data_IF_645097073898
#
_entry.id   IF_645097073898
#
_cell.length_a   1.000
_cell.length_b   1.000
_cell.length_c   1.000
_cell.angle_alpha   90.00
_cell.angle_beta   90.00
_cell.angle_gamma   90.00
#
_symmetry.space_group_name_H-M   'P 1'
#
loop_
_entity.id
_entity.type
_entity.pdbx_description
1 polymer ?
#
# COMPACT_ATOMS: atom_id res chain seq x y z
N UNK A 1 -10.37 -16.59 32.70
CA UNK A 1 -9.21 -16.11 31.52
C UNK A 1 -9.14 -17.09 31.09
N UNK A 2 -9.36 -16.69 29.53
CA UNK A 2 -9.58 -17.38 28.57
C UNK A 2 -8.32 -18.25 28.20
N UNK A 3 -7.85 -19.46 27.81
CA UNK A 3 -6.90 -19.95 27.59
C UNK A 3 -5.44 -19.05 27.01
N UNK A 4 -5.97 -18.29 26.12
CA UNK A 4 -5.65 -17.20 25.26
C UNK A 4 -4.69 -16.48 25.79
N UNK A 5 -5.43 -15.51 26.98
CA UNK A 5 -4.13 -14.91 27.71
C UNK A 5 -2.96 -15.88 28.47
N UNK A 6 -3.80 -16.99 28.47
CA UNK A 6 -2.17 -17.96 29.21
C UNK A 6 -0.83 -18.23 28.48
N UNK A 7 -1.49 -18.12 26.88
CA UNK A 7 -0.66 -18.46 25.78
C UNK A 7 0.52 -16.88 26.28
N UNK A 8 -0.46 -16.05 25.72
CA UNK A 8 0.36 -15.06 25.46
C UNK A 8 1.16 -14.37 27.10
N UNK A 9 0.93 -14.21 28.00
CA UNK A 9 1.82 -14.44 29.27
C UNK A 9 1.96 -15.13 29.36
N UNK A 10 2.44 -16.61 29.12
CA UNK A 10 3.29 -17.59 29.44
C UNK A 10 4.63 -17.63 28.41
N UNK A 11 5.08 -16.73 27.48
CA UNK A 11 5.74 -15.71 26.70
C UNK A 11 6.46 -14.64 27.28
N UNK A 12 5.92 -14.18 27.77
CA UNK A 12 6.41 -13.23 28.19
C UNK A 12 6.55 -13.09 30.08
N UNK A 13 6.24 -13.90 30.38
CA UNK A 13 6.57 -13.96 31.84
C UNK A 13 7.53 -14.53 32.98
N UNK A 14 8.79 -14.74 31.86
CA UNK A 14 10.27 -15.91 32.14
C UNK A 14 11.06 -14.93 32.24
N UNK A 15 11.01 -13.39 31.74
CA UNK A 15 12.20 -12.62 31.79
C UNK A 15 11.60 -11.24 32.46
N UNK A 16 11.72 -11.15 33.67
CA UNK A 16 11.84 -10.01 34.72
C UNK A 16 12.08 -10.59 36.01
N UNK A 17 12.96 -10.71 36.51
CA UNK A 17 13.37 -10.27 38.51
C UNK A 17 14.72 -9.82 38.06
N UNK A 18 14.83 -8.47 37.82
CA UNK A 18 15.89 -7.75 38.60
C UNK A 18 15.61 -6.62 38.54
N UNK A 19 14.85 -5.93 39.55
CA UNK A 19 14.17 -4.38 39.75
C UNK A 19 16.10 -3.79 40.19
N UNK A 20 16.28 -2.41 39.69
CA UNK A 20 16.53 -1.41 40.40
C UNK A 20 16.82 0.02 39.64
N UNK A 21 15.44 0.84 39.87
CA UNK A 21 15.42 2.37 40.18
C UNK A 21 16.32 3.05 39.80
N UNK A 22 15.83 4.01 39.09
CA UNK A 22 16.46 5.99 38.89
C UNK A 22 15.60 6.22 37.81
N UNK A 23 15.01 7.61 37.63
CA UNK A 23 15.39 8.46 38.68
C UNK A 23 13.98 9.65 38.38
N UNK A 24 12.90 10.36 38.91
CA UNK A 24 11.80 11.54 38.18
C UNK A 24 13.30 12.68 38.43
N UNK A 25 13.25 13.61 36.93
CA UNK A 25 13.56 14.72 36.64
C UNK A 25 12.28 15.42 36.32
N UNK A 26 11.90 16.74 37.06
CA UNK A 26 11.01 17.57 36.68
C UNK A 26 11.10 18.32 35.41
N UNK A 27 9.81 18.93 35.05
CA UNK A 27 10.29 20.00 33.64
C UNK A 27 10.50 21.09 34.17
N UNK A 28 10.97 22.12 33.10
CA UNK A 28 11.22 23.37 32.89
C UNK A 28 11.26 23.55 31.34
N UNK A 29 10.18 24.44 31.12
CA UNK A 29 10.58 25.99 30.18
C UNK A 29 10.11 25.95 29.21
N UNK A 30 8.98 27.04 28.69
CA UNK A 30 8.92 27.71 27.50
C UNK A 30 9.76 29.16 27.73
N UNK A 31 10.20 29.29 26.75
CA UNK A 31 9.67 30.40 26.32
C UNK A 31 9.01 31.17 24.63
N UNK A 32 7.88 31.28 24.34
CA UNK A 32 7.50 32.55 23.88
C UNK A 32 8.11 33.17 22.62
N UNK A 33 7.70 33.55 21.60
CA UNK A 33 7.65 34.39 20.50
C UNK A 33 8.72 34.01 18.92
N UNK A 34 8.50 34.65 17.88
CA UNK A 34 7.38 35.46 16.80
C UNK A 34 7.11 35.36 16.06
N UNK A 35 5.70 35.66 15.97
CA UNK A 35 5.27 36.04 14.17
C UNK A 35 5.82 37.13 13.49
N UNK A 36 5.20 37.27 12.21
CA UNK A 36 5.82 38.58 11.57
C UNK A 36 4.81 38.13 10.03
N UNK A 37 3.90 39.11 10.30
CA UNK A 37 3.27 40.05 9.17
C UNK A 37 2.95 39.33 7.94
N UNK A 38 1.53 39.54 7.72
CA UNK A 38 0.38 39.88 6.09
C UNK A 38 1.85 41.15 5.25
N UNK A 39 2.05 39.99 4.08
CA UNK A 39 2.34 41.04 3.13
C UNK A 39 1.16 40.67 1.88
N UNK A 40 0.31 41.98 1.67
CA UNK A 40 -0.91 42.32 0.57
C UNK A 40 0.05 42.42 -0.62
N UNK A 41 -0.33 41.86 -1.50
CA UNK A 41 -0.21 42.14 -3.26
C UNK A 41 -0.85 41.85 -3.75
N UNK A 42 -1.90 42.50 -3.99
CA UNK A 42 -2.90 42.41 -5.22
C UNK A 42 -2.30 42.78 -6.47
N UNK A 43 -2.03 42.09 -7.38
CA UNK A 43 -1.80 41.79 -9.13
C UNK A 43 -3.12 41.59 -9.92
N UNK A 44 -3.38 42.85 -9.99
CA UNK A 44 -4.88 42.53 -10.79
C UNK A 44 -4.41 42.29 -12.88
N UNK A 45 -4.33 41.17 -12.71
CA UNK A 45 -3.91 40.73 -14.53
C UNK A 45 -5.33 40.71 -15.68
N UNK A 46 -5.09 41.71 -16.39
CA UNK A 46 -6.38 41.82 -17.48
C UNK A 46 -6.92 40.91 -17.67
N UNK A 47 -8.33 40.46 -18.59
CA UNK A 47 -8.70 38.96 -18.91
C UNK A 47 -8.58 39.49 -20.36
N UNK A 48 -8.12 38.55 -21.39
CA UNK A 48 -7.91 38.73 -22.49
C UNK A 48 -9.23 38.44 -23.31
N UNK A 49 -9.13 38.42 -24.54
CA UNK A 49 -11.01 39.09 -25.33
C UNK A 49 -11.62 37.58 -25.85
N UNK A 50 -12.80 37.13 -25.12
CA UNK A 50 -13.35 36.01 -26.09
C UNK A 50 -13.25 35.39 -27.36
N UNK A 51 -13.08 34.02 -27.15
CA UNK A 51 -12.84 33.70 -28.58
C UNK A 51 -14.13 32.90 -29.12
N UNK A 52 -14.60 33.49 -29.98
CA UNK A 52 -15.62 32.59 -30.94
C UNK A 52 -16.05 31.70 -31.13
N UNK A 53 -17.49 30.96 -30.70
CA UNK A 53 -17.86 29.80 -30.80
C UNK A 53 -17.46 28.73 -32.15
N UNK A 54 -16.73 27.63 -32.46
CA UNK A 54 -16.49 26.84 -33.59
C UNK A 54 -17.99 26.11 -33.63
N UNK A 55 -17.96 25.55 -34.89
CA UNK A 55 -19.36 24.87 -35.26
C UNK A 55 -19.59 24.20 -34.95
N UNK A 56 -20.91 23.96 -34.51
CA UNK A 56 -21.05 22.09 -34.20
C UNK A 56 -21.48 21.77 -35.44
N UNK A 57 -20.90 19.90 -35.22
CA UNK A 57 -21.09 19.13 -36.24
C UNK A 57 -22.49 18.35 -36.24
N UNK A 58 -23.29 18.17 -37.31
CA UNK A 58 -24.25 17.85 -37.62
C UNK A 58 -24.52 16.08 -37.33
N UNK A 59 -25.49 15.90 -36.89
CA UNK A 59 -25.77 14.61 -35.89
C UNK A 59 -26.24 13.35 -37.55
N UNK A 60 -25.32 12.90 -37.96
CA UNK A 60 -25.88 11.53 -38.55
C UNK A 60 -27.14 10.95 -37.90
N UNK A 61 -28.07 9.97 -38.23
CA UNK A 61 -28.60 9.18 -37.79
C UNK A 61 -27.80 7.81 -38.01
N UNK A 62 -27.96 7.29 -37.44
CA UNK A 62 -27.69 5.85 -37.63
C UNK A 62 -28.64 4.78 -36.49
N UNK A 63 -29.31 4.31 -37.45
CA UNK A 63 -30.42 3.30 -36.90
C UNK A 63 -29.87 1.63 -37.02
N UNK A 64 -30.04 1.23 -35.17
CA UNK A 64 -29.41 0.07 -34.76
C UNK A 64 -30.71 -0.44 -34.24
N UNK A 65 -30.77 -1.69 -34.88
CA UNK A 65 -32.29 -2.55 -34.73
C UNK A 65 -31.53 -3.32 -33.10
N UNK A 66 -32.57 -3.46 -32.28
CA UNK A 66 -33.02 -4.34 -31.16
C UNK A 66 -32.43 -5.66 -31.51
N UNK A 67 -31.26 -6.46 -31.00
CA UNK A 67 -30.87 -7.37 -30.36
C UNK A 67 -30.67 -7.86 -29.11
N UNK A 68 -30.97 -8.80 -28.68
CA UNK A 68 -31.81 -9.98 -27.48
C UNK A 68 -30.67 -9.33 -26.45
N UNK A 69 -31.13 -9.47 -25.12
CA UNK A 69 -30.64 -9.62 -24.10
C UNK A 69 -29.63 -11.06 -23.79
N UNK A 70 -28.37 -11.52 -24.21
CA UNK A 70 -27.50 -12.63 -23.47
C UNK A 70 -27.15 -12.23 -22.29
N UNK A 71 -27.56 -13.47 -21.43
CA UNK A 71 -26.65 -13.01 -19.90
C UNK A 71 -25.30 -13.26 -19.99
N UNK A 72 -24.48 -12.06 -19.88
CA UNK A 72 -22.82 -11.58 -19.80
C UNK A 72 -23.07 -12.36 -18.00
N UNK A 73 -22.32 -13.36 -17.75
CA UNK A 73 -21.56 -14.51 -17.03
C UNK A 73 -20.75 -13.46 -15.83
N UNK A 74 -21.08 -12.43 -14.69
CA UNK A 74 -20.18 -11.87 -13.66
C UNK A 74 -18.86 -12.27 -14.48
N UNK A 75 -17.35 -11.18 -14.55
CA UNK A 75 -16.60 -11.46 -14.83
C UNK A 75 -15.76 -12.13 -13.34
N UNK A 76 -14.92 -13.26 -13.71
CA UNK A 76 -14.39 -13.89 -12.66
C UNK A 76 -13.27 -12.97 -12.24
N UNK A 77 -13.33 -12.63 -10.58
CA UNK A 77 -12.04 -12.03 -10.47
C UNK A 77 -10.72 -12.37 -11.37
N UNK A 78 -9.75 -11.24 -11.65
CA UNK A 78 -8.85 -11.78 -12.45
C UNK A 78 -7.96 -12.44 -11.19
N UNK A 79 -6.81 -12.90 -11.85
CA UNK A 79 -5.30 -13.71 -11.72
C UNK A 79 -4.66 -12.40 -12.26
N UNK A 80 -4.94 -11.57 -12.90
CA UNK A 80 -4.10 -10.66 -13.88
C UNK A 80 -3.32 -9.80 -13.61
N UNK A 81 -3.06 -8.99 -12.38
CA UNK A 81 -2.45 -8.60 -11.89
C UNK A 81 -1.04 -9.10 -11.73
N UNK A 82 -0.14 -10.06 -11.50
CA UNK A 82 0.64 -10.44 -11.81
C UNK A 82 1.41 -10.21 -12.95
N UNK A 83 1.13 -10.10 -14.51
CA UNK A 83 1.30 -9.68 -15.76
C UNK A 83 1.63 -8.40 -15.80
N UNK A 84 1.16 -7.54 -14.83
CA UNK A 84 1.65 -5.78 -14.81
C UNK A 84 2.65 -5.78 -14.19
N UNK A 85 3.69 -6.43 -14.06
CA UNK A 85 4.99 -5.66 -13.71
C UNK A 85 5.64 -5.05 -14.63
N UNK A 86 5.47 -3.52 -14.99
CA UNK A 86 6.08 -2.84 -16.18
C UNK A 86 7.65 -2.38 -15.27
N UNK A 87 8.23 -2.32 -14.52
CA UNK A 87 9.87 -2.01 -14.23
C UNK A 87 10.25 -2.94 -15.08
N UNK A 88 11.82 -2.13 -15.03
CA UNK A 88 12.80 -3.04 -15.65
C UNK A 88 13.74 -4.44 -14.66
N UNK A 89 13.78 -5.21 -15.79
CA UNK A 89 14.52 -6.34 -14.36
C UNK A 89 15.78 -5.34 -13.66
N UNK A 90 15.71 -6.16 -12.75
CA UNK A 90 16.46 -5.19 -11.28
C UNK A 90 16.05 -4.19 -10.61
N UNK A 91 14.85 -3.51 -10.56
CA UNK A 91 13.79 -2.87 -10.11
C UNK A 91 12.93 -3.33 -9.20
N UNK A 92 12.81 -3.18 -7.79
CA UNK A 92 11.91 -3.37 -6.89
C UNK A 92 10.68 -2.24 -7.42
N UNK A 93 9.59 -3.21 -7.38
CA UNK A 93 8.21 -2.65 -7.62
C UNK A 93 7.61 -2.55 -6.10
N UNK A 94 7.21 -1.06 -6.25
CA UNK A 94 6.70 -0.48 -4.97
C UNK A 94 5.69 -0.40 -5.10
N UNK A 95 4.58 0.07 -5.82
CA UNK A 95 3.07 0.10 -6.31
C UNK A 95 2.80 -0.29 -7.26
N UNK A 96 1.60 -1.12 -7.31
CA UNK A 96 0.95 -1.11 -8.85
C UNK A 96 -0.69 -0.57 -8.21
N UNK A 97 -0.96 0.26 -9.61
CA UNK A 97 -2.22 1.63 -9.45
C UNK A 97 -3.28 1.26 -11.00
N UNK A 98 -4.40 0.43 -10.78
CA UNK A 98 -4.76 0.27 -11.46
C UNK A 98 -5.84 1.47 -11.65
N UNK A 99 -6.23 2.30 -12.70
CA UNK A 99 -7.28 2.96 -12.99
C UNK A 99 -8.21 2.38 -13.99
N UNK A 100 -9.58 3.58 -14.29
CA UNK A 100 -10.33 2.98 -15.29
C UNK A 100 -9.25 2.63 -16.70
N UNK A 101 -8.52 3.65 -17.06
CA UNK A 101 -8.08 3.31 -18.80
C UNK A 101 -6.55 3.45 -18.29
N UNK A 102 -6.07 3.33 -16.93
CA UNK A 102 -4.41 2.88 -17.08
C UNK A 102 -4.30 1.99 -15.32
N UNK A 103 -2.62 1.23 -16.36
CA UNK A 103 -1.66 0.83 -15.19
C UNK A 103 -0.93 1.96 -14.84
N UNK A 104 -0.62 2.18 -13.63
CA UNK A 104 0.60 2.75 -12.97
C UNK A 104 1.58 1.37 -12.26
N UNK A 105 2.73 2.10 -11.95
CA UNK A 105 3.70 1.03 -11.56
C UNK A 105 4.69 2.17 -10.67
N UNK A 106 4.83 1.82 -9.62
CA UNK A 106 6.41 3.15 -9.51
C UNK A 106 7.37 1.75 -9.15
N UNK A 107 8.33 1.88 -9.41
CA UNK A 107 9.61 1.44 -9.42
C UNK A 107 10.83 2.03 -9.01
N UNK A 108 11.70 1.22 -8.41
CA UNK A 108 12.83 1.86 -8.05
C UNK A 108 14.14 0.71 -7.85
N UNK A 109 15.02 1.00 -7.12
CA UNK A 109 15.75 0.15 -6.26
C UNK A 109 15.26 -0.15 -4.83
N UNK A 110 16.57 0.28 -4.22
CA UNK A 110 15.79 0.19 -2.63
C UNK A 110 15.17 1.56 -2.40
N UNK A 111 14.64 2.29 -3.39
CA UNK A 111 13.45 3.78 -3.00
C UNK A 111 12.79 3.83 -4.38
N UNK A 112 11.74 4.73 -4.29
CA UNK A 112 10.90 4.53 -5.36
C UNK A 112 11.83 6.02 -6.38
N UNK A 113 11.89 5.45 -7.75
CA UNK A 113 12.98 6.48 -8.59
C UNK A 113 11.67 6.31 -9.65
N UNK A 114 11.17 5.97 -10.33
CA UNK A 114 10.37 5.83 -11.45
C UNK A 114 9.08 6.11 -11.58
N UNK A 115 8.18 6.66 -12.13
CA UNK A 115 6.48 6.63 -12.51
C UNK A 115 6.70 5.75 -14.08
N UNK A 116 5.64 4.54 -14.02
CA UNK A 116 5.56 4.06 -15.00
C UNK A 116 4.07 4.11 -15.07
N UNK A 117 3.66 4.62 -16.34
CA UNK A 117 2.03 4.85 -16.46
C UNK A 117 1.99 3.63 -18.08
N UNK A 118 0.45 3.02 -18.10
CA UNK A 118 0.57 2.31 -19.48
C UNK A 118 -1.01 2.35 -19.52
N UNK A 119 -1.09 2.66 -20.87
CA UNK A 119 -2.71 2.73 -21.17
C UNK A 119 -3.13 1.93 -21.39
N UNK A 120 -4.27 1.56 -21.05
CA UNK A 120 -5.09 0.06 -21.18
C UNK A 120 -5.84 0.22 -22.53
N UNK A 121 -6.01 1.13 -23.81
CA UNK A 121 -6.40 0.98 -24.68
C UNK A 121 -5.46 0.67 -25.72
N UNK A 122 -4.09 1.13 -25.62
CA UNK A 122 -3.30 0.92 -26.83
C UNK A 122 -1.62 0.26 -26.18
N UNK A 123 -1.80 -0.30 -25.16
CA UNK A 123 -0.55 -0.62 -24.28
C UNK A 123 0.50 0.39 -24.60
N UNK A 124 0.40 1.44 -25.06
CA UNK A 124 1.80 2.60 -24.91
C UNK A 124 2.45 2.98 -23.05
N UNK A 125 3.08 3.25 -23.09
CA UNK A 125 3.90 3.32 -21.50
C UNK A 125 4.66 4.66 -21.89
N UNK A 126 4.73 5.16 -20.80
CA UNK A 126 5.31 6.01 -20.34
C UNK A 126 6.21 5.87 -19.13
N UNK A 127 6.97 6.37 -19.34
CA UNK A 127 8.52 6.06 -18.14
C UNK A 127 9.32 7.41 -17.34
N UNK A 128 9.04 7.95 -16.44
CA UNK A 128 9.44 9.51 -15.81
C UNK A 128 10.40 9.08 -14.68
N UNK A 129 11.45 9.47 -14.38
CA UNK A 129 11.78 9.61 -13.22
C UNK A 129 10.39 10.37 -12.15
N UNK A 130 10.61 9.87 -10.91
CA UNK A 130 10.12 10.50 -9.96
C UNK A 130 10.66 12.08 -9.40
N UNK A 131 9.74 12.91 -9.74
CA UNK A 131 10.28 14.37 -9.29
C UNK A 131 10.37 14.31 -7.30
N UNK A 132 9.55 13.91 -6.90
CA UNK A 132 9.22 13.47 -5.56
C UNK A 132 8.09 12.73 -5.11
N UNK A 133 8.10 12.46 -4.13
CA UNK A 133 7.51 10.99 -3.28
C UNK A 133 7.17 11.50 -1.90
N UNK A 134 5.87 11.05 -0.90
CA UNK A 134 6.32 11.09 0.67
C UNK A 134 6.75 9.46 0.99
N UNK A 135 7.29 9.79 2.05
CA UNK A 135 8.13 8.85 2.75
C UNK A 135 7.24 7.30 3.01
N UNK A 136 6.17 7.86 3.06
CA UNK A 136 4.84 6.77 3.69
C UNK A 136 4.46 6.12 2.04
N UNK A 137 4.69 6.62 1.19
CA UNK A 137 4.52 6.50 -0.13
C UNK A 137 3.12 5.86 -0.28
N UNK A 138 2.45 7.06 0.08
CA UNK A 138 1.29 7.31 -0.06
C UNK A 138 0.60 8.25 -1.11
N UNK A 139 2.27 8.86 -2.11
CA UNK A 139 2.10 10.15 -2.73
C UNK A 139 3.28 9.62 -3.57
N UNK A 140 3.05 10.13 -5.30
CA UNK A 140 3.92 10.10 -5.70
C UNK A 140 3.68 11.19 -7.36
N UNK A 141 4.44 11.65 -7.67
CA UNK A 141 4.99 12.80 -8.54
C UNK A 141 5.67 12.64 -9.92
N UNK A 142 5.91 12.86 -10.37
CA UNK A 142 6.53 13.02 -12.21
C UNK A 142 6.12 14.14 -12.99
N UNK A 143 7.73 14.38 -14.09
CA UNK A 143 7.22 15.40 -14.80
C UNK A 143 7.35 14.97 -15.87
N UNK A 144 6.76 15.04 -17.23
CA UNK A 144 7.39 15.59 -18.68
C UNK A 144 7.03 16.74 -19.30
N UNK A 145 7.80 17.67 -19.10
CA UNK A 145 7.58 19.00 -19.50
C UNK A 145 6.95 19.71 -18.29
N UNK A 146 5.84 20.22 -19.17
CA UNK A 146 5.00 20.73 -18.00
C UNK A 146 3.62 20.04 -17.85
N UNK A 147 3.97 19.03 -17.87
CA UNK A 147 2.69 17.96 -17.95
C UNK A 147 3.52 17.23 -16.48
N UNK A 148 2.34 17.22 -15.65
CA UNK A 148 2.40 16.59 -13.83
C UNK A 148 1.70 15.42 -14.06
N UNK A 149 2.32 13.73 -13.49
CA UNK A 149 1.60 13.67 -12.80
C UNK A 149 1.89 13.00 -12.03
N UNK A 150 0.46 12.78 -10.88
CA UNK A 150 0.64 12.52 -9.84
C UNK A 150 -0.51 11.25 -9.51
N UNK A 151 0.03 10.64 -8.32
CA UNK A 151 -0.69 9.24 -7.69
C UNK A 151 -0.83 9.66 -6.41
N UNK A 152 -1.67 9.53 -6.12
CA UNK A 152 -2.01 9.63 -4.61
C UNK A 152 -3.09 8.33 -4.40
N UNK A 153 -2.82 7.50 -2.84
CA UNK A 153 -2.74 6.46 -2.61
C UNK A 153 -3.61 6.93 -0.82
N UNK A 154 -3.45 7.85 -0.23
CA UNK A 154 -4.50 8.34 0.56
C UNK A 154 -5.67 8.16 0.68
N UNK A 155 -6.42 6.95 1.81
CA UNK A 155 -7.34 6.54 2.09
C UNK A 155 -8.70 7.56 2.50
N UNK A 156 -9.53 7.15 3.28
CA UNK A 156 -10.80 7.71 3.78
C UNK A 156 -11.68 8.90 3.42
N UNK A 157 -10.26 10.25 3.67
CA UNK A 157 -10.90 11.41 3.55
C UNK A 157 -10.36 12.18 2.10
N UNK A 158 -9.45 11.43 1.21
CA UNK A 158 -9.29 11.56 0.39
C UNK A 158 -9.54 10.67 -1.07
N UNK A 159 -9.92 11.04 -1.95
CA UNK A 159 -9.99 10.12 -3.02
C UNK A 159 -8.76 9.36 -3.50
N UNK A 160 -8.44 8.04 -3.84
CA UNK A 160 -7.22 7.55 -4.29
C UNK A 160 -7.67 7.64 -6.05
N UNK A 161 -6.37 8.55 -6.41
CA UNK A 161 -6.85 8.80 -7.67
C UNK A 161 -5.50 9.05 -8.14
N UNK A 162 -5.24 9.19 -9.86
CA UNK A 162 -4.47 9.21 -10.65
C UNK A 162 -5.34 10.57 -11.49
N UNK A 163 -4.00 11.58 -11.16
CA UNK A 163 -4.40 12.83 -11.91
C UNK A 163 -3.02 13.30 -12.74
N UNK A 164 -3.45 13.52 -14.10
CA UNK A 164 -2.58 14.31 -14.74
C UNK A 164 -2.87 15.88 -15.13
N UNK A 165 -1.83 16.95 -15.18
CA UNK A 165 -2.39 18.40 -14.99
C UNK A 165 -1.19 18.61 -16.40
N UNK A 166 -1.63 19.76 -17.16
CA UNK A 166 -0.91 20.61 -17.85
C UNK A 166 -0.97 21.80 -17.75
N UNK A 167 -0.14 21.95 -16.60
CA UNK A 167 -0.46 23.68 -16.32
C UNK A 167 -1.45 23.31 -15.07
N UNK A 168 -2.25 24.40 -14.95
CA UNK A 168 -3.49 24.68 -14.21
C UNK A 168 -4.52 23.99 -15.01
N UNK A 169 -4.45 23.22 -16.27
CA UNK A 169 -5.23 22.24 -16.62
C UNK A 169 -5.04 20.76 -16.10
N UNK A 170 -6.36 19.89 -15.73
CA UNK A 170 -6.76 18.88 -15.38
C UNK A 170 -6.85 17.91 -16.72
N UNK A 171 -5.88 17.33 -17.13
CA UNK A 171 -6.18 16.31 -18.63
C UNK A 171 -6.45 14.82 -18.33
N UNK A 172 -6.22 14.17 -17.20
CA UNK A 172 -6.88 12.84 -16.33
C UNK A 172 -7.03 12.89 -15.20
N UNK A 173 -8.20 12.79 -14.67
CA UNK A 173 -8.30 12.25 -13.02
C UNK A 173 -9.24 11.16 -13.23
N UNK A 174 -8.66 9.80 -12.80
CA UNK A 174 -9.37 8.98 -13.05
C UNK A 174 -9.17 8.29 -11.19
N UNK A 175 -10.46 7.57 -10.60
CA UNK A 175 -10.09 7.02 -9.51
C UNK A 175 -9.21 5.55 -9.68
N UNK A 176 -8.10 5.75 -8.25
CA UNK A 176 -8.08 4.06 -8.69
C UNK A 176 -9.00 3.17 -8.29
N UNK A 177 -9.19 1.86 -8.46
CA UNK A 177 -10.08 0.84 -8.45
C UNK A 177 -9.56 0.14 -7.47
N UNK A 178 -10.60 0.41 -6.31
CA UNK A 178 -9.98 -0.33 -4.77
C UNK A 178 -10.55 -1.64 -4.66
N UNK A 179 -11.37 -2.11 -5.72
CA UNK A 179 -11.25 -3.73 -5.95
C UNK A 179 -9.85 -3.89 -5.94
N UNK A 180 -8.66 -3.62 -6.28
CA UNK A 180 -7.59 -4.26 -6.38
C UNK A 180 -6.42 -3.93 -5.30
N UNK A 181 -6.95 -4.85 -4.36
CA UNK A 181 -5.73 -5.29 -3.67
C UNK A 181 -4.23 -4.64 -3.53
N UNK A 182 -4.15 -3.04 -2.99
CA UNK A 182 -2.92 -2.58 -3.35
C UNK A 182 -1.68 -3.67 -2.75
N UNK A 183 -1.30 -4.51 -3.89
CA UNK A 183 0.44 -5.35 -3.57
C UNK A 183 1.41 -4.41 -3.61
N UNK A 184 1.71 -4.22 -2.61
CA UNK A 184 3.07 -4.00 -2.24
C UNK A 184 4.01 -5.32 -2.75
N UNK A 185 4.05 -5.20 -4.09
CA UNK A 185 4.70 -6.47 -4.98
C UNK A 185 6.37 -6.37 -3.96
N UNK A 186 6.66 -7.27 -3.19
CA UNK A 186 7.98 -7.52 -3.08
C UNK A 186 8.19 -8.73 -4.35
N UNK A 187 9.18 -8.69 -4.95
CA UNK A 187 9.42 -9.46 -6.50
C UNK A 187 8.43 -10.89 -6.87
N UNK A 188 8.18 -11.21 -5.53
CA UNK A 188 7.00 -12.53 -6.33
C UNK A 188 5.27 -12.12 -5.90
N UNK A 189 4.96 -11.17 -5.57
CA UNK A 189 3.17 -11.00 -5.45
C UNK A 189 2.82 -11.68 -4.01
N UNK A 190 2.92 -10.80 -2.92
CA UNK A 190 2.87 -10.97 -1.65
C UNK A 190 1.58 -9.18 -1.58
N UNK A 191 0.51 -9.96 -0.63
CA UNK A 191 -0.31 -8.13 -0.86
C UNK A 191 -0.75 -7.70 0.51
N UNK A 192 -0.90 -6.14 -0.01
CA UNK A 192 -0.35 -5.55 0.96
C UNK A 192 -2.48 -5.16 1.76
N UNK A 193 -2.24 -5.38 3.24
CA UNK A 193 -3.67 -4.75 4.05
C UNK A 193 -2.78 -3.01 3.75
N UNK A 194 -3.50 -2.04 4.45
CA UNK A 194 -3.62 -0.68 4.68
C UNK A 194 -2.16 -0.44 5.38
N UNK A 195 -1.11 0.60 4.54
CA UNK A 195 0.10 0.71 5.19
C UNK A 195 0.19 1.32 6.12
N UNK A 196 -1.16 2.20 6.73
CA UNK A 196 -1.29 3.06 8.14
C UNK A 196 -0.61 2.55 9.29
N UNK A 197 0.01 0.97 9.12
CA UNK A 197 0.20 0.41 9.85
C UNK A 197 1.53 -0.43 9.79
N UNK A 198 2.97 0.73 9.66
CA UNK A 198 4.10 0.56 9.69
C UNK A 198 4.78 -0.31 10.77
N UNK A 199 5.13 -1.01 11.32
CA UNK A 199 6.04 -1.92 12.66
C UNK A 199 7.23 -2.18 12.08
N UNK A 200 8.13 -2.20 11.55
CA UNK A 200 9.05 -2.33 10.49
C UNK A 200 9.93 -2.12 11.49
N UNK A 201 11.11 -1.79 11.52
CA UNK A 201 12.21 -0.79 11.67
C UNK A 201 12.45 0.49 11.38
N UNK A 202 13.11 1.36 11.39
CA UNK A 202 13.03 2.71 10.89
C UNK A 202 14.40 2.65 9.34
N UNK A 203 14.77 1.54 9.67
CA UNK A 203 15.91 1.37 8.68
C UNK A 203 15.52 0.39 7.61
N UNK A 204 13.90 -0.60 7.57
CA UNK A 204 13.34 -1.56 7.02
C UNK A 204 12.24 -1.20 6.33
N UNK A 205 12.42 -1.56 4.75
CA UNK A 205 11.17 -1.41 4.21
C UNK A 205 9.59 -2.70 4.63
N UNK A 206 8.68 -2.51 4.32
CA UNK A 206 8.16 -3.75 4.61
C UNK A 206 7.23 -4.08 3.06
N UNK A 207 7.63 -5.63 3.31
CA UNK A 207 8.10 -6.73 2.24
C UNK A 207 6.57 -6.92 1.74
N UNK A 208 5.11 -7.29 2.92
CA UNK A 208 4.21 -7.43 3.19
C UNK A 208 3.85 -6.79 4.62
N UNK A 209 1.81 -6.26 4.14
CA UNK A 209 1.41 -6.07 5.33
C UNK A 209 0.33 -6.55 5.36
N UNK A 210 -0.59 -6.91 6.34
CA UNK A 210 -1.79 -8.20 6.18
C UNK A 210 -2.38 -7.80 7.59
N UNK A 211 -3.81 -8.12 7.89
CA UNK A 211 -4.38 -7.78 8.85
C UNK A 211 -5.25 -9.37 8.78
N UNK A 212 -5.31 -9.54 10.42
CA UNK A 212 -6.55 -10.92 10.70
C UNK A 212 -7.50 -9.60 11.73
N UNK A 213 -8.87 -10.62 12.43
CA UNK A 213 -9.27 -10.31 13.14
C UNK A 213 -8.95 -9.14 14.11
N UNK A 214 -7.84 -9.77 14.83
CA UNK A 214 -7.34 -9.88 15.91
C UNK A 214 -5.60 -9.19 15.77
N UNK A 215 -5.19 -9.44 15.06
CA UNK A 215 -3.55 -8.82 14.64
C UNK A 215 -3.12 -8.09 13.26
N UNK A 216 -2.31 -6.97 13.21
CA UNK A 216 -1.53 -6.25 12.36
C UNK A 216 -0.19 -7.28 12.10
N UNK A 217 -0.19 -7.63 10.94
CA UNK A 217 1.04 -8.41 10.40
C UNK A 217 2.08 -7.52 9.59
N UNK A 218 3.05 -7.48 9.88
CA UNK A 218 4.12 -7.05 8.73
C UNK A 218 5.31 -7.81 8.66
N UNK A 219 5.76 -8.33 7.02
CA UNK A 219 7.16 -9.17 6.99
C UNK A 219 7.78 -7.56 6.51
N UNK A 220 9.10 -7.75 7.39
CA UNK A 220 10.02 -6.52 6.94
C UNK A 220 11.46 -6.99 6.38
N UNK A 221 12.28 -6.12 5.66
CA UNK A 221 13.27 -6.78 5.10
C UNK A 221 13.31 -6.28 3.37
N UNK A 222 12.23 -5.25 3.46
CA UNK A 222 12.36 -4.96 1.48
C UNK A 222 12.37 -6.29 0.60
N UNK A 223 13.14 -6.19 -0.22
CA UNK A 223 13.40 -7.01 -1.44
C UNK A 223 13.91 -8.69 -0.84
N UNK A 224 14.20 -8.46 0.35
CA UNK A 224 14.81 -10.08 0.92
C UNK A 224 13.86 -9.88 2.42
N UNK A 225 13.19 -10.56 2.04
CA UNK A 225 12.18 -10.69 3.70
C UNK A 225 12.55 -11.57 4.45
N UNK A 226 13.31 -10.59 5.86
CA UNK A 226 13.86 -11.16 7.15
C UNK A 226 12.65 -11.45 8.16
N UNK A 227 12.09 -10.54 8.68
CA UNK A 227 11.18 -10.67 9.89
C UNK A 227 9.59 -10.89 10.12
N UNK A 228 9.34 -11.47 10.90
CA UNK A 228 7.91 -11.35 11.14
C UNK A 228 7.72 -10.38 12.08
N UNK A 229 6.65 -9.84 11.64
CA UNK A 229 6.57 -8.14 12.52
C UNK A 229 4.76 -8.98 13.10
N UNK A 230 4.69 -8.56 14.45
CA UNK A 230 2.91 -9.40 14.85
C UNK A 230 2.95 -8.40 16.05
N UNK A 231 1.73 -7.31 15.85
CA UNK A 231 1.42 -6.59 16.57
C UNK A 231 -0.61 -7.15 17.55
N UNK A 232 -0.40 -7.54 18.42
CA UNK A 232 -1.85 -7.62 18.55
C UNK A 232 -2.93 -6.10 19.04
N UNK A 233 -3.75 -6.09 18.20
CA UNK A 233 -4.86 -5.01 18.31
C UNK A 233 -5.68 -4.65 19.72
N UNK A 234 -5.29 -5.80 20.38
CA UNK A 234 -6.01 -5.68 21.54
C UNK A 234 -5.02 -5.85 22.46
N UNK A 235 -4.00 -4.37 22.75
CA UNK A 235 -3.39 -4.26 23.55
C UNK A 235 -1.87 -3.77 23.42
N UNK A 236 -2.02 -4.16 22.20
CA UNK A 236 -0.72 -3.53 21.68
C UNK A 236 0.76 -4.48 21.35
N UNK A 237 0.19 -5.52 22.12
CA UNK A 237 1.80 -6.17 22.04
C UNK A 237 2.35 -6.64 20.94
N UNK A 238 4.13 -6.77 20.81
CA UNK A 238 4.30 -6.98 20.03
C UNK A 238 5.12 -7.80 19.63
N UNK A 239 4.86 -8.87 18.56
CA UNK A 239 6.13 -9.78 18.52
C UNK A 239 7.22 -9.41 17.04
N UNK A 240 8.66 -9.53 17.25
CA UNK A 240 9.29 -9.53 16.41
C UNK A 240 10.51 -10.91 16.07
N UNK A 241 9.84 -11.46 15.45
CA UNK A 241 11.00 -12.86 14.78
C UNK A 241 11.21 -12.90 13.53
N UNK A 242 12.52 -13.41 13.64
CA UNK A 242 13.19 -13.67 12.24
C UNK A 242 12.92 -14.75 11.46
N UNK A 243 12.90 -14.49 10.10
CA UNK A 243 11.89 -15.50 9.47
C UNK A 243 12.67 -16.85 9.27
N UNK A 244 12.15 -17.91 9.60
CA UNK A 244 13.08 -19.23 9.31
C UNK A 244 13.17 -19.69 8.31
N UNK A 245 11.86 -19.53 7.08
CA UNK A 245 11.21 -19.67 6.14
C UNK A 245 10.19 -18.79 5.34
N UNK A 246 10.84 -18.64 3.82
CA UNK A 246 9.31 -18.14 2.83
C UNK A 246 9.38 -18.78 1.63
N UNK A 247 7.71 -18.65 1.17
CA UNK A 247 7.94 -19.12 -0.52
C UNK A 247 8.59 -17.75 -0.90
N UNK A 248 9.67 -18.01 -1.42
CA UNK A 248 10.38 -16.91 -3.03
C UNK A 248 8.91 -15.88 -3.54
N UNK A 249 7.44 -16.54 -3.58
CA UNK A 249 6.83 -16.40 -4.45
C UNK A 249 5.93 -15.70 -3.50
N UNK A 250 6.19 -15.40 -2.01
CA UNK A 250 5.55 -14.68 -0.85
C UNK A 250 4.04 -15.10 -0.84
N UNK A 251 3.74 -16.53 -1.05
CA UNK A 251 3.11 -16.48 -0.78
C UNK A 251 2.44 -17.90 0.63
N UNK A 252 3.94 -17.94 1.18
CA UNK A 252 3.92 -18.52 2.40
C UNK A 252 4.85 -17.41 3.34
N UNK A 253 4.91 -17.45 4.66
CA UNK A 253 6.04 -16.77 5.66
C UNK A 253 5.94 -17.59 6.95
N UNK A 254 7.11 -17.84 7.00
CA UNK A 254 7.18 -18.93 8.62
C UNK A 254 8.03 -18.24 9.35
N UNK A 255 8.01 -18.04 10.70
CA UNK A 255 8.81 -17.48 11.50
C UNK A 255 8.57 -18.28 13.40
N UNK A 256 9.77 -18.67 13.96
CA UNK A 256 10.06 -19.81 14.57
C UNK A 256 10.06 -19.24 16.09
N UNK A 257 9.39 -19.15 17.39
CA UNK A 257 9.89 -19.14 18.84
C UNK A 257 10.01 -20.02 19.58
N UNK A 258 10.84 -20.43 19.80
CA UNK A 258 11.23 -21.99 20.27
C UNK A 258 10.14 -23.07 20.00
N UNK A 259 9.49 -23.18 20.64
CA UNK A 259 8.23 -24.35 20.13
C UNK A 259 7.18 -23.74 19.53
N UNK A 260 6.83 -22.66 19.38
CA UNK A 260 5.94 -21.93 18.47
C UNK A 260 6.24 -21.30 16.93
N UNK A 261 5.64 -21.48 16.14
CA UNK A 261 5.27 -21.54 14.59
C UNK A 261 4.86 -20.45 14.30
N UNK A 262 4.91 -20.08 13.40
CA UNK A 262 4.45 -18.58 13.17
C UNK A 262 3.68 -19.01 11.68
N UNK A 263 2.65 -18.98 11.17
CA UNK A 263 2.97 -19.00 9.37
C UNK A 263 1.27 -18.49 8.64
N UNK A 264 1.90 -17.70 7.84
CA UNK A 264 1.27 -16.50 6.86
C UNK A 264 0.76 -17.67 5.66
N UNK A 265 -0.58 -17.45 5.17
CA UNK A 265 -0.47 -18.45 3.70
C UNK A 265 -1.47 -17.05 3.05
N UNK A 266 -1.04 -16.38 2.28
CA UNK A 266 -1.50 -15.55 1.14
C UNK A 266 -1.88 -16.30 -0.61
N UNK A 267 -1.88 -18.06 -0.04
CA UNK A 267 -2.57 -18.53 -1.08
C UNK A 267 -3.38 -19.68 -0.14
N UNK A 268 -4.87 -19.62 -1.25
CA UNK A 268 -5.98 -20.98 -0.39
C UNK A 268 -7.18 -20.13 -0.30
N UNK A 269 -8.12 -20.55 -0.01
CA UNK A 269 -9.31 -20.08 0.39
C UNK A 269 -9.74 -20.75 1.66
N UNK A 270 -9.76 -19.80 2.85
CA UNK A 270 -9.69 -18.81 3.20
C UNK A 270 -7.54 -18.65 3.32
N UNK A 271 -7.63 -17.18 3.00
CA UNK A 271 -5.80 -16.77 2.81
C UNK A 271 -6.24 -16.47 4.66
N UNK A 272 -4.38 -16.49 5.14
CA UNK A 272 -5.00 -17.52 6.92
C UNK A 272 -3.37 -17.07 8.02
N UNK A 273 -3.84 -16.51 8.97
CA UNK A 273 -2.49 -16.65 9.86
C UNK A 273 -2.78 -18.11 10.67
N UNK A 274 -1.92 -18.87 10.73
CA UNK A 274 -1.75 -20.56 11.68
C UNK A 274 -0.51 -19.62 12.37
N UNK A 275 -0.93 -20.24 13.62
CA UNK A 275 0.19 -20.25 15.14
C UNK A 275 -0.01 -22.29 15.38
N UNK A 276 1.42 -22.45 15.83
CA UNK A 276 1.11 -23.96 15.84
C UNK A 276 2.20 -23.96 17.32
N UNK A 277 1.68 -24.88 17.91
CA UNK A 277 2.91 -25.54 18.72
C UNK A 277 3.38 -26.53 17.97
N UNK A 278 4.92 -26.73 17.83
CA UNK A 278 5.25 -27.89 17.11
C UNK A 278 5.78 -29.16 17.91
N UNK A 279 5.56 -28.86 18.86
CA UNK A 279 5.64 -30.16 19.73
C UNK A 279 4.77 -31.27 19.72
N UNK A 280 3.60 -30.45 20.11
CA UNK A 280 2.25 -31.30 19.78
C UNK A 280 1.26 -31.71 18.55
N UNK A 281 2.48 -30.69 17.77
CA UNK A 281 0.63 -30.64 16.00
C UNK A 281 -0.54 -29.76 16.45
N UNK A 282 -0.21 -29.14 17.63
CA UNK A 282 -1.80 -28.42 18.12
C UNK A 282 -1.79 -26.93 17.53
N UNK A 283 -2.90 -26.54 16.81
CA UNK A 283 -3.11 -25.16 16.31
C UNK A 283 -3.64 -24.30 17.50
N UNK A 284 -2.50 -23.69 18.10
CA UNK A 284 -2.97 -22.57 19.20
C UNK A 284 -4.17 -21.58 18.44
N UNK A 285 -3.95 -20.72 17.16
CA UNK A 285 -4.65 -19.30 16.39
C UNK A 285 -4.62 -20.23 14.95
N UNK A 286 -5.88 -19.77 14.67
CA UNK A 286 -5.88 -19.47 13.47
C UNK A 286 -7.12 -18.84 13.21
N UNK A 287 -6.71 -18.02 12.13
CA UNK A 287 -7.00 -16.23 11.87
C UNK A 287 -7.43 -16.19 10.43
N UNK A 288 -8.67 -15.83 10.02
CA UNK A 288 -8.37 -15.45 8.19
C UNK A 288 -8.24 -13.56 8.22
N UNK A 289 -7.12 -14.02 6.70
CA UNK A 289 -6.61 -12.47 6.77
C UNK A 289 -7.91 -11.69 6.38
N UNK A 290 -7.89 -10.53 6.54
CA UNK A 290 -9.23 -9.53 6.09
C UNK A 290 -8.89 -9.52 4.76
N UNK A 291 -9.73 -9.19 3.42
CA UNK A 291 -9.97 -8.56 2.86
C UNK A 291 -9.83 -7.30 2.54
N UNK A 292 -9.08 -5.91 2.35
CA UNK A 292 -9.59 -4.94 2.23
C UNK A 292 -9.67 -4.27 1.06
#
# INVERSE_FOLDING_TARGET
>A
MNDYQRALMTVCGLALSTSLLSSCGDPASEPTTDAPETVDSAEVVESPPESEPEPTPEAADADAAAADADSSPAPAASTALRDQNYCLGGETLFHVVETSGFWVNICGDDRPNHYVGVSKSDGKNIRLPLSDYSADGLWYEAYNGNIRYQVSLHGEESPIALVVTDGDRVLVQQDVQRNQKMAVFGQDGAIAASIDHNYCETNESVFMAVATENFWLNICGGDLPNHYVGVSKNGGDRIRLPLSDYDPQGTKFTANNGAIRYEIFLVGDPESLVVTDTNTGDILVQEQILNF
#
